data_IF_936528817249
#
_entry.id   IF_936528817249
#
_cell.length_a   1.000
_cell.length_b   1.000
_cell.length_c   1.000
_cell.angle_alpha   90.00
_cell.angle_beta   90.00
_cell.angle_gamma   90.00
#
_symmetry.space_group_name_H-M   'P 1'
#
loop_
_entity.id
_entity.type
_entity.pdbx_description
1 polymer ?
#
# COMPACT_ATOMS: atom_id res chain seq x y z
N UNK A 1 22.74 28.98 3.19
CA UNK A 1 22.87 28.45 4.48
C UNK A 1 22.65 26.97 4.61
N UNK A 2 23.33 26.20 4.53
CA UNK A 2 23.11 24.09 4.11
C UNK A 2 21.96 24.15 5.68
N UNK A 3 21.00 22.98 5.40
CA UNK A 3 19.89 22.40 6.19
C UNK A 3 20.91 21.69 7.20
N UNK A 4 20.05 21.57 8.60
CA UNK A 4 21.16 20.60 9.96
C UNK A 4 20.73 19.38 9.63
N UNK A 5 21.36 18.63 9.98
CA UNK A 5 20.96 17.40 9.91
C UNK A 5 20.02 16.28 10.19
N UNK A 6 19.31 17.41 11.06
CA UNK A 6 17.46 17.05 11.43
C UNK A 6 16.42 17.24 10.93
N UNK A 7 16.81 18.46 9.97
CA UNK A 7 16.27 18.55 8.76
C UNK A 7 15.90 18.09 7.93
N UNK A 8 16.96 17.65 7.55
CA UNK A 8 17.45 16.74 6.17
C UNK A 8 16.68 15.45 6.65
N UNK A 9 16.98 14.65 7.91
CA UNK A 9 16.50 13.61 8.24
C UNK A 9 14.83 13.29 8.58
N UNK A 10 14.25 14.63 8.89
CA UNK A 10 12.89 14.68 8.76
C UNK A 10 12.59 15.11 6.90
N UNK A 11 12.91 15.30 6.33
CA UNK A 11 12.42 15.75 5.04
C UNK A 11 12.62 13.81 4.23
N UNK A 12 13.65 13.47 4.46
CA UNK A 12 13.92 12.26 4.05
C UNK A 12 12.73 10.80 4.46
N UNK A 13 12.14 10.98 5.74
CA UNK A 13 10.92 10.51 6.32
C UNK A 13 9.82 10.85 5.40
N UNK A 14 9.59 12.10 5.59
CA UNK A 14 8.24 12.71 4.89
C UNK A 14 8.23 12.35 3.56
N UNK A 15 9.52 12.60 2.96
CA UNK A 15 9.38 11.85 1.10
C UNK A 15 9.43 10.29 0.99
N UNK A 16 9.54 9.90 2.26
CA UNK A 16 10.32 8.41 2.19
C UNK A 16 8.17 7.99 2.56
N UNK A 17 7.66 8.90 3.46
CA UNK A 17 5.99 8.75 3.68
C UNK A 17 5.55 8.88 2.32
N UNK A 18 5.47 10.09 2.19
CA UNK A 18 4.53 10.37 0.66
C UNK A 18 5.12 9.65 -0.51
N UNK A 19 6.12 9.31 -0.53
CA UNK A 19 6.58 8.22 -2.00
C UNK A 19 5.95 7.09 -1.67
N UNK A 20 5.77 6.40 -0.48
CA UNK A 20 5.10 5.32 -0.61
C UNK A 20 3.51 5.12 -0.54
N UNK A 21 2.96 6.22 -0.37
CA UNK A 21 1.49 6.54 -0.15
C UNK A 21 1.07 7.11 -1.69
N UNK A 22 1.66 7.85 -2.38
CA UNK A 22 1.81 7.72 -3.68
C UNK A 22 2.08 6.59 -4.45
N UNK A 23 3.61 6.17 -4.49
CA UNK A 23 3.24 4.27 -4.92
C UNK A 23 2.29 3.53 -5.15
N UNK A 24 1.69 3.59 -3.63
CA UNK A 24 0.47 2.41 -3.39
C UNK A 24 -0.56 2.76 -4.26
N UNK A 25 -1.16 4.16 -4.17
CA UNK A 25 -2.07 4.93 -4.72
C UNK A 25 -2.17 4.44 -6.82
N UNK A 26 -0.59 4.94 -6.82
CA UNK A 26 -0.76 4.64 -8.50
C UNK A 26 -1.16 3.27 -9.15
N UNK A 27 -0.40 2.45 -8.23
CA UNK A 27 -0.76 0.91 -8.67
C UNK A 27 -2.10 0.15 -8.09
N UNK A 28 -2.86 0.74 -7.55
CA UNK A 28 -3.95 0.53 -7.20
C UNK A 28 -5.44 0.59 -7.95
N UNK A 29 -5.28 1.26 -8.67
CA UNK A 29 -6.55 1.26 -10.08
C UNK A 29 -6.05 -0.03 -10.88
N UNK A 30 -4.74 -0.75 -10.94
CA UNK A 30 -4.57 -1.83 -12.07
C UNK A 30 -4.53 -2.90 -11.24
N UNK A 31 -4.01 -3.27 -10.13
CA UNK A 31 -3.27 -4.53 -9.32
C UNK A 31 -4.24 -5.57 -9.78
N UNK A 32 -4.79 -5.57 -9.86
CA UNK A 32 -5.72 -6.64 -10.53
C UNK A 32 -6.45 -6.94 -11.89
N UNK A 33 -6.20 -5.53 -12.29
CA UNK A 33 -6.05 -6.22 -14.31
C UNK A 33 -4.64 -6.46 -14.19
N UNK A 34 -3.45 -6.43 -13.60
CA UNK A 34 -1.99 -6.64 -13.86
C UNK A 34 -2.22 -8.77 -13.21
N UNK A 35 -2.95 -8.55 -12.30
CA UNK A 35 -2.74 -10.01 -12.03
C UNK A 35 -3.24 -11.13 -12.09
N UNK A 36 -4.98 -10.85 -12.67
CA UNK A 36 -5.78 -11.78 -13.25
C UNK A 36 -5.63 -11.54 -14.58
N UNK A 37 -5.28 -10.68 -15.49
CA UNK A 37 -5.32 -10.34 -16.79
C UNK A 37 -3.46 -10.54 -17.53
N UNK A 38 -2.46 -9.99 -16.63
CA UNK A 38 -1.48 -10.14 -17.15
C UNK A 38 -0.73 -8.64 -17.43
N UNK A 39 0.60 -8.51 -17.85
CA UNK A 39 1.22 -7.42 -18.20
C UNK A 39 0.81 -7.00 -19.26
N UNK A 40 0.53 -7.96 -20.44
CA UNK A 40 -0.08 -7.34 -21.78
C UNK A 40 -1.45 -6.61 -21.92
N UNK A 41 -2.08 -6.77 -21.23
CA UNK A 41 -3.43 -6.07 -20.85
C UNK A 41 -3.50 -5.38 -20.86
N UNK A 42 -2.41 -5.03 -19.26
CA UNK A 42 -2.07 -4.00 -18.68
C UNK A 42 -1.47 -2.64 -19.30
N UNK A 43 -0.40 -3.45 -20.14
CA UNK A 43 0.27 -2.26 -20.99
C UNK A 43 -0.63 -1.94 -22.22
N UNK A 44 -1.44 -2.15 -22.85
CA UNK A 44 -1.88 -2.05 -23.58
C UNK A 44 -3.29 -1.15 -23.12
N UNK A 45 -3.79 -0.74 -21.95
CA UNK A 45 -4.82 -0.24 -21.60
C UNK A 45 -4.10 1.02 -21.04
N UNK A 46 -2.39 0.76 -20.27
CA UNK A 46 -1.89 2.05 -20.49
C UNK A 46 -1.81 3.24 -21.37
N UNK A 47 -1.47 2.06 -22.92
CA UNK A 47 -1.57 2.95 -23.65
C UNK A 47 -2.90 3.74 -24.32
N UNK A 48 -3.74 2.87 -24.48
CA UNK A 48 -5.12 3.20 -25.21
C UNK A 48 -5.65 4.27 -24.18
N UNK A 49 -5.18 4.38 -22.53
CA UNK A 49 -5.62 5.69 -22.10
C UNK A 49 -4.88 6.85 -21.99
N UNK A 50 -3.73 6.84 -22.92
CA UNK A 50 -1.84 7.60 -23.32
C UNK A 50 -1.70 7.83 -21.40
N UNK A 51 -1.46 7.02 -20.73
CA UNK A 51 -1.25 7.22 -19.62
C UNK A 51 0.80 6.86 -19.82
N UNK A 52 1.29 6.42 -21.27
CA UNK A 52 2.83 6.05 -21.35
C UNK A 52 3.18 7.30 -21.73
N UNK A 53 4.65 7.69 -21.63
CA UNK A 53 5.12 7.48 -20.13
C UNK A 53 4.49 7.79 -19.01
N UNK A 54 4.75 6.41 -18.10
CA UNK A 54 4.09 7.01 -16.46
C UNK A 54 4.71 8.36 -15.87
N UNK A 55 3.94 8.92 -15.59
CA UNK A 55 4.24 10.78 -15.42
C UNK A 55 3.46 11.08 -14.41
N UNK A 56 1.94 10.45 -14.45
CA UNK A 56 1.09 11.02 -13.80
C UNK A 56 0.16 9.76 -13.09
N UNK A 57 -0.86 9.43 -12.12
CA UNK A 57 -1.78 8.87 -12.03
C UNK A 57 -2.70 8.24 -13.26
N UNK A 58 -3.08 7.16 -13.17
CA UNK A 58 -3.97 6.11 -14.32
C UNK A 58 -5.53 6.72 -14.17
N UNK A 59 -5.70 7.05 -15.16
CA UNK A 59 -7.08 7.81 -15.78
C UNK A 59 -8.34 6.44 -15.30
N UNK A 60 -9.10 6.47 -14.73
CA UNK A 60 -10.46 6.01 -14.77
C UNK A 60 -11.07 5.22 -15.89
N UNK A 61 -10.91 4.34 -16.93
CA UNK A 61 -12.31 3.87 -17.91
C UNK A 61 -12.19 2.84 -18.39
N UNK A 62 -13.20 2.83 -17.88
CA UNK A 62 -14.39 1.33 -17.93
C UNK A 62 -14.81 1.05 -19.51
N UNK A 63 -14.50 2.07 -20.09
CA UNK A 63 -15.05 2.37 -21.62
C UNK A 63 -14.02 1.58 -22.58
N UNK A 64 -12.71 1.58 -21.82
CA UNK A 64 -11.40 1.11 -22.41
C UNK A 64 -11.34 -0.56 -21.83
N UNK A 65 -11.40 -0.46 -20.35
CA UNK A 65 -10.91 -2.07 -20.00
C UNK A 65 -12.24 -1.87 -18.25
N UNK A 66 -12.40 -3.03 -18.64
CA UNK A 66 -13.36 -3.21 -17.22
C UNK A 66 -12.81 -4.21 -15.85
N UNK A 67 -11.59 -4.38 -16.40
CA UNK A 67 -11.07 -4.71 -14.97
C UNK A 67 -10.09 -3.43 -14.24
N UNK A 68 -10.45 -2.52 -14.75
CA UNK A 68 -10.01 -1.43 -13.65
C UNK A 68 -10.98 -1.04 -12.40
N UNK A 69 -10.17 -0.55 -11.83
CA UNK A 69 -10.30 -0.66 -9.97
C UNK A 69 -10.41 0.34 -9.58
N UNK A 70 -11.25 0.56 -8.13
CA UNK A 70 -11.02 1.92 -7.39
C UNK A 70 -10.42 3.28 -8.14
N UNK A 71 -12.19 3.83 -8.95
CA UNK A 71 -11.84 5.13 -9.32
C UNK A 71 -11.30 6.03 -8.42
N UNK A 72 -11.42 6.78 -7.38
CA UNK A 72 -10.84 7.20 -6.51
C UNK A 72 -9.35 7.32 -5.88
N UNK A 73 -8.59 6.23 -6.62
CA UNK A 73 -6.76 6.36 -6.60
C UNK A 73 -6.91 6.60 -8.36
N UNK A 74 -7.75 7.18 -8.93
CA UNK A 74 -7.41 8.09 -10.73
C UNK A 74 -7.41 9.35 -10.42
N UNK A 75 -6.69 9.90 -11.56
CA UNK A 75 -5.55 11.14 -11.39
C UNK A 75 -6.94 12.11 -11.26
N UNK A 76 -8.06 11.86 -11.88
CA UNK A 76 -9.17 12.59 -12.62
C UNK A 76 -10.39 12.62 -10.60
N UNK A 77 -10.30 11.71 -9.76
CA UNK A 77 -10.96 11.45 -9.07
C UNK A 77 -10.58 11.46 -7.53
N UNK A 78 -9.08 11.27 -7.37
CA UNK A 78 -8.70 11.25 -6.32
C UNK A 78 -8.57 12.49 -5.30
N UNK A 79 -9.23 12.34 -4.27
CA UNK A 79 -8.63 13.56 -3.25
C UNK A 79 -8.28 13.07 -2.25
N UNK A 80 -7.80 11.79 -1.71
CA UNK A 80 -7.06 11.00 -0.66
C UNK A 80 -6.84 9.67 -1.00
N UNK A 81 -5.97 9.30 0.31
CA UNK A 81 -5.41 8.12 -0.03
C UNK A 81 -6.38 7.25 0.67
N UNK A 82 -6.91 5.50 -0.32
CA UNK A 82 -7.66 4.85 -0.19
C UNK A 82 -6.78 3.82 0.58
N UNK A 83 -7.16 3.33 2.14
CA UNK A 83 -6.72 2.15 3.13
C UNK A 83 -6.28 1.08 1.65
N UNK A 84 -5.20 0.72 2.32
CA UNK A 84 -4.04 -0.16 1.56
C UNK A 84 -3.26 -1.32 2.41
N UNK A 85 -2.83 -2.04 2.34
CA UNK A 85 -1.69 -3.21 3.52
C UNK A 85 -0.86 -2.26 3.62
N UNK A 86 -0.12 -1.78 2.52
CA UNK A 86 1.02 -1.29 2.02
C UNK A 86 1.08 -0.01 3.10
N UNK A 87 -0.17 0.55 3.46
CA UNK A 87 0.25 1.75 4.05
C UNK A 87 -0.31 1.21 6.08
N UNK A 88 -1.28 0.12 5.76
CA UNK A 88 -1.76 -0.38 7.24
C UNK A 88 -0.42 -1.14 7.70
N UNK A 89 0.21 -1.88 7.49
CA UNK A 89 1.67 -2.54 7.82
C UNK A 89 2.72 -1.52 8.17
N UNK A 90 2.73 -0.77 7.57
CA UNK A 90 3.59 0.62 8.05
C UNK A 90 3.36 1.28 8.89
N UNK A 91 1.86 1.89 9.50
CA UNK A 91 1.49 1.95 10.39
C UNK A 91 1.60 1.35 11.38
N UNK A 92 1.27 0.08 11.60
CA UNK A 92 1.96 -1.10 12.55
C UNK A 92 3.06 -1.24 13.03
N UNK A 93 3.54 -1.29 11.90
CA UNK A 93 4.87 -1.36 12.55
C UNK A 93 5.64 0.18 13.10
N UNK A 94 5.28 1.21 13.07
CA UNK A 94 5.30 2.37 13.76
C UNK A 94 4.80 2.01 15.30
N UNK A 95 3.62 1.69 15.31
CA UNK A 95 2.94 1.19 16.52
C UNK A 95 4.15 0.40 17.73
N UNK A 96 3.85 -0.90 16.33
CA UNK A 96 5.07 -1.80 17.48
C UNK A 96 6.38 -1.33 17.77
N UNK A 97 7.07 -0.54 17.36
CA UNK A 97 8.19 0.33 17.97
C UNK A 97 7.81 1.07 18.70
N UNK A 98 6.68 1.99 18.83
CA UNK A 98 6.40 2.66 19.86
C UNK A 98 6.15 2.29 20.89
N UNK A 99 5.43 0.97 21.20
CA UNK A 99 4.93 0.16 21.98
C UNK A 99 6.28 -0.95 22.79
N UNK A 100 6.84 -1.35 22.39
CA UNK A 100 8.35 -2.37 22.18
C UNK A 100 9.10 -1.98 22.05
N UNK A 101 9.58 -1.11 21.67
CA UNK A 101 10.86 -0.41 21.39
C UNK A 101 11.57 -1.10 20.13
N UNK A 102 13.37 -0.71 19.54
CA UNK A 102 13.54 -1.02 18.80
C UNK A 102 13.98 -2.65 18.91
N UNK A 103 13.77 -3.24 20.05
CA UNK A 103 14.03 -4.80 20.38
C UNK A 103 13.16 -5.69 20.56
N UNK A 104 11.91 -5.46 19.81
CA UNK A 104 10.26 -6.24 19.69
C UNK A 104 10.89 -7.51 19.64
N UNK A 105 10.08 -8.46 19.32
CA UNK A 105 10.17 -9.60 18.87
C UNK A 105 9.01 -9.73 18.13
N UNK A 106 9.04 -11.35 16.77
CA UNK A 106 8.05 -11.81 16.43
C UNK A 106 6.72 -12.23 17.42
N UNK A 107 7.24 -12.27 18.48
CA UNK A 107 5.66 -12.59 19.35
C UNK A 107 5.07 -11.50 19.32
N UNK A 108 5.75 -10.44 19.61
CA UNK A 108 5.48 -8.89 19.86
C UNK A 108 4.54 -8.36 17.98
N UNK A 109 5.02 -8.72 17.33
CA UNK A 109 4.62 -8.65 16.28
C UNK A 109 3.36 -9.41 15.55
N UNK A 110 3.17 -10.36 16.29
CA UNK A 110 1.95 -11.26 16.56
C UNK A 110 0.87 -10.69 17.62
N UNK A 111 1.18 -10.05 18.40
CA UNK A 111 0.63 -9.60 19.41
C UNK A 111 -0.53 -8.38 18.65
N UNK A 112 0.63 -7.50 18.07
CA UNK A 112 0.24 -6.56 17.46
C UNK A 112 -0.73 -6.35 16.59
N UNK A 113 -0.57 -7.66 15.26
CA UNK A 113 -1.60 -8.07 14.59
C UNK A 113 -2.70 -8.26 14.94
N UNK A 114 -2.69 -9.34 15.90
CA UNK A 114 -4.26 -9.57 16.89
C UNK A 114 -4.97 -8.83 17.30
N UNK A 115 -4.01 -7.53 17.88
CA UNK A 115 -5.15 -6.35 18.14
C UNK A 115 -5.24 -5.20 17.23
N UNK A 116 -4.55 -5.10 16.32
CA UNK A 116 -5.04 -3.66 15.88
C UNK A 116 -5.43 -4.03 13.98
N UNK A 117 -5.20 -5.43 13.77
CA UNK A 117 -4.89 -6.01 12.26
C UNK A 117 -6.05 -6.78 12.02
N UNK A 118 -7.79 -6.17 11.57
CA UNK A 118 -8.77 -7.11 11.25
C UNK A 118 -8.30 -8.05 10.44
N UNK A 119 -8.70 -9.79 10.81
CA UNK A 119 -8.03 -11.30 9.89
C UNK A 119 -9.34 -10.58 8.58
N UNK A 120 -9.87 -10.25 8.32
CA UNK A 120 -10.87 -10.09 6.94
C UNK A 120 -9.73 -8.66 6.10
N UNK A 121 -8.56 -8.31 6.72
CA UNK A 121 -7.57 -7.43 5.60
C UNK A 121 -6.30 -8.26 5.52
N UNK A 122 -5.91 -9.42 5.95
CA UNK A 122 -4.92 -10.25 5.40
C UNK A 122 -5.14 -10.62 3.99
N UNK A 123 -4.09 -11.37 3.08
CA UNK A 123 -4.38 -11.94 2.09
C UNK A 123 -2.97 -12.66 2.43
N UNK A 124 -3.15 -14.15 1.48
CA UNK A 124 -2.39 -15.11 1.09
C UNK A 124 -1.54 -15.41 2.39
N UNK A 125 -0.20 -15.38 2.27
CA UNK A 125 0.66 -15.70 3.62
C UNK A 125 0.38 -15.20 4.19
N UNK A 126 -0.03 -13.87 4.72
CA UNK A 126 -0.52 -13.12 5.65
C UNK A 126 -1.53 -13.79 7.02
N UNK A 127 -2.93 -14.18 5.70
CA UNK A 127 -3.65 -15.01 6.50
C UNK A 127 -3.72 -16.52 6.80
N UNK A 128 -2.77 -16.65 6.45
CA UNK A 128 -2.09 -18.24 7.30
C UNK A 128 -1.41 -17.95 8.10
N UNK A 129 -0.82 -17.08 8.40
CA UNK A 129 0.00 -16.92 9.59
C UNK A 129 -1.01 -16.00 10.26
N UNK A 130 -2.08 -15.41 10.36
CA UNK A 130 -2.98 -14.85 10.98
C UNK A 130 -4.19 -16.01 11.76
N UNK A 131 -4.58 -16.88 10.57
CA UNK A 131 -4.94 -18.38 11.44
C UNK A 131 -4.17 -18.76 12.74
N UNK A 132 -2.82 -19.25 12.02
CA UNK A 132 -2.21 -19.87 13.30
C UNK A 132 -2.08 -19.24 14.27
N UNK A 133 -2.00 -17.69 14.32
CA UNK A 133 -1.88 -16.86 15.68
C UNK A 133 -3.19 -16.98 16.37
N UNK A 134 -4.34 -16.79 15.40
CA UNK A 134 -5.82 -16.92 16.53
C UNK A 134 -5.53 -18.67 16.99
N UNK A 135 -5.44 -19.81 16.30
CA UNK A 135 -5.13 -20.92 17.28
C UNK A 135 -4.42 -21.04 18.19
N UNK A 136 -2.82 -20.73 17.84
CA UNK A 136 -1.43 -21.35 18.64
C UNK A 136 -1.78 -19.86 19.95
N UNK A 137 -2.27 -18.74 19.68
CA UNK A 137 -1.57 -17.58 20.62
C UNK A 137 -2.56 -17.41 21.85
N UNK A 138 -1.18 -17.60 22.77
CA UNK A 138 -1.85 -18.00 24.08
C UNK A 138 -0.96 -17.86 25.11
#
# INVERSE_FOLDING_TARGET
>A
MGKRTTDIIRDRISSAWVGRVSGCMLGKPVEMLSIKHGVTRLQRYLVDVNAMPLREYIPFRLDVDDAVEHEGACIEEMSHSIPDDDINYTVLSLLLVEEFGHKFTTADVGRMWLRYLPGSMVFTAEREAYVKLLAEAG
#
